data_IF_000723796702
#
_entry.id   IF_000723796702
#
_cell.length_a   1.000
_cell.length_b   1.000
_cell.length_c   1.000
_cell.angle_alpha   90.00
_cell.angle_beta   90.00
_cell.angle_gamma   90.00
#
_symmetry.space_group_name_H-M   'P 1'
#
loop_
_entity.id
_entity.type
_entity.pdbx_description
1 polymer ?
#
# COMPACT_ATOMS: atom_id res chain seq x y z
N UNK A 1 -14.50 2.84 14.60
CA UNK A 1 -14.36 4.03 14.02
C UNK A 1 -14.58 5.64 15.09
N UNK A 2 -15.65 5.62 16.22
CA UNK A 2 -16.54 6.59 16.72
C UNK A 2 -15.23 6.74 17.97
N UNK A 3 -14.32 6.13 18.35
CA UNK A 3 -13.28 6.50 19.34
C UNK A 3 -11.95 6.72 18.66
N UNK A 4 -11.98 6.55 17.39
CA UNK A 4 -10.75 7.44 16.96
C UNK A 4 -11.17 8.87 16.70
N UNK A 5 -12.56 9.46 16.42
CA UNK A 5 -13.07 10.67 15.69
C UNK A 5 -13.04 11.32 17.07
N UNK A 6 -13.00 10.95 18.27
CA UNK A 6 -13.22 11.66 19.54
C UNK A 6 -11.83 11.79 19.85
N UNK A 7 -10.90 11.02 19.43
CA UNK A 7 -9.20 10.84 19.88
C UNK A 7 -8.84 12.34 18.83
N UNK A 8 -9.58 12.67 17.53
CA UNK A 8 -9.33 13.66 16.62
C UNK A 8 -8.27 13.27 15.29
N UNK A 9 -8.73 11.99 15.56
CA UNK A 9 -8.38 11.71 13.69
C UNK A 9 -8.87 12.50 12.75
N UNK A 10 -7.67 12.65 12.26
CA UNK A 10 -8.02 13.62 10.83
C UNK A 10 -9.15 13.28 9.91
N UNK A 11 -9.15 11.50 9.75
CA UNK A 11 -9.86 11.27 8.71
C UNK A 11 -9.78 9.37 9.02
N UNK A 12 -10.02 9.02 7.89
CA UNK A 12 -9.57 7.05 7.64
C UNK A 12 -9.89 6.36 6.49
N UNK A 13 -8.66 5.86 6.20
CA UNK A 13 -8.00 4.81 4.99
C UNK A 13 -9.27 3.71 5.10
N UNK A 14 -9.57 3.79 4.15
CA UNK A 14 -10.42 2.67 3.99
C UNK A 14 -10.18 1.40 2.95
N UNK A 15 -10.23 0.68 3.70
CA UNK A 15 -9.62 -0.75 2.95
C UNK A 15 -11.18 -2.21 2.62
N UNK A 16 -11.87 -1.45 2.68
CA UNK A 16 -13.12 -2.64 3.61
C UNK A 16 -14.55 -1.53 3.35
N UNK A 17 -15.57 -2.06 2.11
CA UNK A 17 -16.76 -1.39 1.79
C UNK A 17 -17.62 -1.14 3.02
N UNK A 18 -17.75 -2.13 3.96
CA UNK A 18 -18.11 -2.07 5.16
C UNK A 18 -17.72 -1.26 6.23
N UNK A 19 -16.67 -0.67 5.93
CA UNK A 19 -16.13 0.47 6.81
C UNK A 19 -16.70 2.01 6.48
N UNK A 20 -17.54 2.06 5.29
CA UNK A 20 -18.39 3.48 4.94
C UNK A 20 -19.45 3.78 5.93
N UNK A 21 -20.20 3.30 6.00
CA UNK A 21 -21.46 3.77 6.92
C UNK A 21 -20.78 3.68 8.29
N UNK A 22 -19.98 3.34 9.25
CA UNK A 22 -19.04 3.64 10.30
C UNK A 22 -18.36 4.33 10.53
N UNK A 23 -17.89 5.36 9.01
CA UNK A 23 -16.86 6.34 8.92
C UNK A 23 -17.69 7.87 8.83
N UNK A 24 -18.99 7.27 7.84
CA UNK A 24 -20.00 8.13 8.15
C UNK A 24 -20.52 8.85 9.56
N UNK A 25 -21.20 7.85 9.96
CA UNK A 25 -21.64 7.72 11.67
C UNK A 25 -20.52 8.34 12.24
N UNK A 26 -19.17 8.00 12.50
CA UNK A 26 -18.51 9.09 12.73
C UNK A 26 -17.50 10.28 12.40
N UNK A 27 -18.14 10.83 11.17
CA UNK A 27 -17.86 12.14 10.91
C UNK A 27 -16.54 11.72 9.95
N UNK A 28 -16.15 11.02 10.24
CA UNK A 28 -14.66 11.12 9.49
C UNK A 28 -14.37 10.89 7.66
N UNK A 29 -13.81 11.75 7.55
CA UNK A 29 -13.58 12.31 6.38
C UNK A 29 -12.53 10.47 5.57
N UNK A 30 -13.23 10.01 4.33
CA UNK A 30 -12.80 8.60 4.06
C UNK A 30 -11.71 8.95 2.70
N UNK A 31 -10.70 8.00 2.82
CA UNK A 31 -9.36 7.93 1.67
C UNK A 31 -9.76 6.53 1.70
N UNK A 32 -9.92 5.68 0.17
CA UNK A 32 -10.02 4.64 -0.30
C UNK A 32 -8.47 4.32 -0.15
N UNK A 33 -8.18 3.09 0.42
CA UNK A 33 -7.04 2.34 0.38
C UNK A 33 -7.01 1.20 -0.41
N UNK A 34 -5.66 0.74 -1.21
CA UNK A 34 -5.66 -0.33 -1.79
C UNK A 34 -6.49 -1.72 -1.96
N UNK A 35 -7.16 -2.02 -0.75
CA UNK A 35 -7.70 -3.09 -0.24
C UNK A 35 -8.95 -2.87 -0.78
N UNK A 36 -9.46 -2.01 -1.47
CA UNK A 36 -10.56 -1.27 -2.18
C UNK A 36 -10.67 -2.06 -3.45
N UNK A 37 -8.95 -2.68 -3.85
CA UNK A 37 -9.01 -3.09 -5.36
C UNK A 37 -9.44 -2.35 -6.76
N UNK A 38 -9.24 -0.82 -6.81
CA UNK A 38 -9.76 -0.10 -7.79
C UNK A 38 -9.13 -0.81 -9.15
N UNK A 39 -9.88 -1.43 -10.29
CA UNK A 39 -9.27 -1.44 -11.34
C UNK A 39 -9.43 -0.42 -12.15
N UNK A 40 -10.96 -0.14 -12.10
CA UNK A 40 -11.93 0.76 -13.51
C UNK A 40 -12.59 2.00 -13.21
N UNK A 41 -12.47 3.02 -13.65
CA UNK A 41 -13.62 4.36 -13.86
C UNK A 41 -14.56 4.00 -13.07
N UNK A 42 -15.37 3.06 -13.34
CA UNK A 42 -16.85 3.29 -12.56
C UNK A 42 -16.34 2.52 -11.76
N UNK A 43 -15.68 2.22 -10.81
CA UNK A 43 -15.65 1.62 -9.29
C UNK A 43 -15.33 3.09 -8.44
N UNK A 44 -14.05 4.39 -9.78
CA UNK A 44 -13.77 5.96 -8.76
C UNK A 44 -14.90 6.47 -8.89
N UNK A 45 -15.94 6.23 -9.75
CA UNK A 45 -17.41 7.11 -9.44
C UNK A 45 -17.86 6.51 -8.32
N UNK A 46 -17.97 5.34 -8.63
CA UNK A 46 -18.70 4.43 -7.21
C UNK A 46 -18.47 4.90 -5.80
N UNK A 47 -17.16 5.23 -5.80
CA UNK A 47 -16.53 5.64 -4.45
C UNK A 47 -16.35 7.05 -4.22
N UNK A 48 -16.58 7.55 -5.25
CA UNK A 48 -16.42 9.62 -4.96
C UNK A 48 -18.06 9.85 -4.71
N UNK A 49 -19.43 8.80 -5.45
CA UNK A 49 -20.87 8.97 -5.06
C UNK A 49 -21.17 8.19 -3.15
N UNK A 50 -19.86 7.60 -3.14
CA UNK A 50 -20.02 6.86 -1.98
C UNK A 50 -19.30 8.38 -0.72
N UNK A 51 -18.55 8.91 -1.14
CA UNK A 51 -18.34 9.84 -0.71
C UNK A 51 -16.86 10.26 0.11
N UNK A 52 -16.04 9.47 -0.37
CA UNK A 52 -14.68 9.48 -0.49
C UNK A 52 -14.11 10.76 -0.89
N UNK A 53 -13.26 11.08 -0.36
CA UNK A 53 -11.86 12.05 -1.11
C UNK A 53 -10.83 11.73 -2.38
N UNK A 54 -10.26 10.45 -1.52
CA UNK A 54 -9.31 9.92 -3.07
C UNK A 54 -9.35 8.68 -2.47
N UNK A 55 -8.60 7.98 -3.62
CA UNK A 55 -8.98 6.39 -3.84
C UNK A 55 -7.59 6.16 -4.01
N UNK A 56 -7.02 5.20 -4.34
CA UNK A 56 -6.09 4.47 -4.16
C UNK A 56 -6.13 3.03 -5.16
N UNK A 57 -5.43 3.65 -6.44
CA UNK A 57 -6.07 2.16 -7.46
C UNK A 57 -4.77 0.91 -7.25
N UNK A 58 -5.79 -0.08 -8.06
CA UNK A 58 -4.53 -1.52 -7.36
C UNK A 58 -3.17 -1.47 -8.15
N UNK A 59 -2.27 -1.82 -7.42
CA UNK A 59 -1.03 -1.85 -7.58
C UNK A 59 -0.94 -3.11 -8.93
N UNK A 60 -1.72 -3.66 -9.41
CA UNK A 60 -2.11 -4.63 -10.09
C UNK A 60 -2.23 -4.19 -11.59
N UNK A 61 -2.24 -3.09 -11.30
CA UNK A 61 -2.51 -2.05 -12.80
C UNK A 61 -1.06 -1.81 -13.89
N UNK A 62 -1.30 -1.76 -15.21
CA UNK A 62 0.07 -1.32 -15.58
C UNK A 62 -0.69 0.42 -15.69
N UNK A 63 0.82 1.02 -16.03
CA UNK A 63 0.79 2.21 -16.40
C UNK A 63 -0.13 3.17 -17.65
N UNK A 64 -0.20 2.08 -18.47
CA UNK A 64 -1.12 2.47 -19.29
C UNK A 64 -2.78 2.50 -19.00
N UNK A 65 -3.19 1.86 -17.95
CA UNK A 65 -4.49 1.20 -17.47
C UNK A 65 -4.60 2.32 -16.29
N UNK A 66 -3.55 2.54 -15.57
CA UNK A 66 -4.10 3.65 -14.83
C UNK A 66 -3.76 5.42 -14.84
N UNK A 67 -2.77 5.27 -16.42
CA UNK A 67 -2.85 6.79 -17.29
C UNK A 67 -4.75 6.92 -17.35
N UNK A 68 -5.14 5.86 -18.36
CA UNK A 68 -6.30 5.85 -19.20
C UNK A 68 -7.65 5.51 -18.29
N UNK A 69 -7.88 5.85 -17.17
CA UNK A 69 -8.86 5.67 -16.06
C UNK A 69 -9.48 6.92 -16.13
N UNK A 70 -10.50 7.39 -15.93
CA UNK A 70 -11.26 8.37 -15.75
C UNK A 70 -11.18 8.50 -14.06
N UNK A 71 -10.31 9.71 -13.74
CA UNK A 71 -10.35 9.99 -12.20
C UNK A 71 -11.23 10.71 -11.97
N UNK A 72 -12.60 9.95 -11.37
CA UNK A 72 -13.83 11.12 -11.30
C UNK A 72 -13.39 11.45 -9.25
N UNK A 73 -12.37 11.30 -8.83
CA UNK A 73 -11.97 11.75 -7.77
C UNK A 73 -10.51 11.62 -7.36
N UNK A 74 -9.98 12.33 -6.88
CA UNK A 74 -8.21 12.38 -6.67
C UNK A 74 -7.34 11.01 -6.58
N UNK A 75 -6.55 10.59 -7.05
CA UNK A 75 -6.98 9.15 -7.37
C UNK A 75 -4.94 9.25 -6.76
N UNK A 76 -4.75 7.91 -5.89
CA UNK A 76 -3.30 8.08 -5.65
C UNK A 76 -2.54 6.41 -6.12
N UNK A 77 -1.69 6.19 -6.46
CA UNK A 77 -0.84 4.93 -7.14
C UNK A 77 0.33 4.56 -5.99
N UNK A 78 0.70 3.09 -5.02
CA UNK A 78 1.92 2.86 -3.85
C UNK A 78 3.09 2.77 -5.92
N UNK A 79 3.70 3.96 -5.31
CA UNK A 79 5.06 3.98 -6.23
C UNK A 79 6.32 3.08 -4.98
N UNK A 80 6.11 3.16 -4.18
CA UNK A 80 7.51 2.53 -3.31
C UNK A 80 7.35 1.97 -1.89
N UNK A 81 7.73 1.05 -2.03
CA UNK A 81 7.51 -0.08 -0.69
C UNK A 81 7.06 -1.63 -1.11
N UNK A 82 7.08 -2.63 -0.25
CA UNK A 82 7.14 -3.73 -0.52
C UNK A 82 5.44 -4.00 -0.62
N UNK A 83 5.51 -4.79 -1.50
CA UNK A 83 3.38 -4.75 -2.16
C UNK A 83 3.75 -6.00 -1.09
N UNK A 84 2.23 -6.14 -0.53
CA UNK A 84 1.53 -7.24 -0.07
C UNK A 84 0.89 -8.16 -1.00
N UNK A 85 1.65 -9.61 -0.58
CA UNK A 85 1.54 -11.00 -1.12
C UNK A 85 0.05 -11.75 -1.00
N UNK A 86 0.06 -11.50 0.10
CA UNK A 86 -0.87 -12.73 1.10
C UNK A 86 -0.74 -11.99 2.45
N UNK A 87 -2.17 -12.37 2.51
CA UNK A 87 -3.06 -12.34 4.28
C UNK A 87 -3.02 -13.13 4.78
N UNK A 88 -2.60 -14.00 6.19
CA UNK A 88 -3.29 -15.58 6.60
C UNK A 88 -3.97 -15.09 7.81
N UNK A 89 -4.74 -15.94 8.27
CA UNK A 89 -5.68 -15.93 9.56
C UNK A 89 -4.89 -16.60 10.27
N UNK A 90 -3.72 -16.97 10.20
CA UNK A 90 -2.81 -17.67 11.09
C UNK A 90 -1.83 -16.90 11.29
N UNK A 91 -1.36 -16.78 12.61
CA UNK A 91 0.03 -16.21 13.13
C UNK A 91 1.42 -16.74 12.51
N UNK A 92 2.26 -16.31 11.54
CA UNK A 92 3.30 -16.94 11.18
C UNK A 92 4.39 -16.70 12.34
N UNK A 93 4.13 -15.86 13.31
CA UNK A 93 5.01 -15.30 14.08
C UNK A 93 4.85 -16.18 15.52
N UNK A 94 3.76 -16.79 15.89
CA UNK A 94 3.67 -17.81 16.77
C UNK A 94 3.84 -19.04 16.45
N UNK A 95 5.17 -19.27 17.49
CA UNK A 95 5.59 -20.72 17.99
C UNK A 95 4.82 -21.76 18.33
N UNK A 96 4.53 -22.92 17.85
CA UNK A 96 4.17 -24.40 18.15
C UNK A 96 3.62 -23.67 19.55
N UNK A 97 4.65 -23.65 20.25
CA UNK A 97 4.83 -23.79 21.91
C UNK A 97 5.45 -22.30 22.31
N UNK A 98 4.67 -21.62 23.18
CA UNK A 98 5.39 -20.40 23.65
C UNK A 98 4.78 -19.38 23.38
N UNK A 99 5.41 -17.62 23.69
CA UNK A 99 5.02 -16.62 23.64
C UNK A 99 4.63 -16.10 22.17
N UNK A 100 3.57 -15.29 21.87
CA UNK A 100 3.94 -14.42 20.22
C UNK A 100 5.25 -13.63 20.56
N UNK A 101 6.04 -13.29 19.09
CA UNK A 101 7.33 -12.85 18.90
C UNK A 101 6.48 -11.55 18.10
N UNK A 102 5.18 -11.27 17.93
CA UNK A 102 5.36 -10.32 17.08
C UNK A 102 5.68 -8.68 17.18
N UNK A 103 6.55 -8.52 18.58
CA UNK A 103 6.84 -7.81 19.07
C UNK A 103 8.56 -7.59 18.82
N UNK A 104 9.06 -8.65 18.39
CA UNK A 104 10.31 -8.52 17.48
C UNK A 104 10.57 -8.41 15.94
N UNK A 105 11.52 -8.42 15.34
CA UNK A 105 12.12 -7.69 14.51
C UNK A 105 10.81 -9.07 13.06
N UNK A 106 10.53 -8.18 12.11
CA UNK A 106 10.00 -9.17 11.12
C UNK A 106 10.31 -10.66 11.00
N UNK A 107 9.41 -12.07 11.06
CA UNK A 107 9.91 -13.05 10.62
C UNK A 107 10.58 -13.03 9.21
N UNK A 108 11.41 -13.86 8.42
CA UNK A 108 11.01 -14.20 7.26
C UNK A 108 10.77 -15.08 6.97
N UNK A 109 10.23 -15.79 6.05
CA UNK A 109 9.29 -16.56 5.08
C UNK A 109 10.51 -16.77 3.63
N UNK A 110 11.30 -17.83 3.91
CA UNK A 110 12.23 -18.32 2.80
C UNK A 110 11.56 -19.40 1.67
N UNK A 111 11.39 -19.02 0.37
CA UNK A 111 11.55 -19.72 -0.17
C UNK A 111 12.37 -20.77 -0.66
N UNK A 112 11.80 -22.08 -1.39
CA UNK A 112 12.71 -23.19 -1.94
C UNK A 112 14.29 -22.12 -2.67
N UNK A 113 14.29 -21.21 -3.49
CA UNK A 113 14.62 -20.82 -4.27
C UNK A 113 15.91 -19.81 -3.39
N UNK A 114 15.73 -19.33 -1.96
CA UNK A 114 16.02 -18.53 -1.21
C UNK A 114 16.05 -17.45 -1.28
N UNK A 115 14.61 -16.66 -1.79
CA UNK A 115 13.95 -15.46 -1.37
C UNK A 115 13.53 -15.49 -0.28
N UNK A 116 13.82 -14.54 0.60
CA UNK A 116 13.16 -13.72 1.66
C UNK A 116 12.10 -12.82 1.81
N UNK A 117 10.74 -13.22 2.59
CA UNK A 117 9.58 -12.62 2.43
C UNK A 117 9.55 -12.21 3.77
N UNK A 118 9.21 -11.11 4.35
CA UNK A 118 9.04 -10.24 5.32
C UNK A 118 7.50 -10.88 6.06
N UNK A 119 7.99 -11.00 7.11
CA UNK A 119 6.16 -11.45 7.81
C UNK A 119 5.66 -10.25 8.60
N UNK A 120 4.94 -9.64 8.39
CA UNK A 120 4.19 -8.48 9.23
C UNK A 120 3.14 -9.00 10.15
N UNK A 121 3.22 -8.56 11.23
CA UNK A 121 1.87 -8.56 12.58
C UNK A 121 0.97 -8.00 11.75
N UNK A 122 -0.97 -8.37 11.63
CA UNK A 122 -1.68 -8.10 11.17
C UNK A 122 -2.68 -7.85 11.88
N UNK A 123 -3.75 -7.07 12.35
CA UNK A 123 -5.04 -7.35 13.47
C UNK A 123 -5.16 -8.40 13.36
N UNK A 124 -5.69 -8.59 14.72
CA UNK A 124 -5.95 -10.18 14.98
C UNK A 124 -5.47 -11.27 14.76
N UNK A 125 -4.01 -10.91 15.16
CA UNK A 125 -3.26 -11.81 15.43
C UNK A 125 -3.05 -12.73 13.76
N UNK A 126 -3.28 -12.07 12.58
CA UNK A 126 -2.91 -12.26 11.35
C UNK A 126 -1.28 -11.97 11.05
N UNK A 127 -1.18 -12.39 9.77
CA UNK A 127 0.42 -11.77 9.22
C UNK A 127 -0.08 -11.79 7.84
N UNK A 128 0.92 -10.56 7.43
CA UNK A 128 0.69 -9.75 6.13
C UNK A 128 2.31 -10.57 5.54
N UNK A 129 2.04 -11.42 4.29
CA UNK A 129 3.67 -11.65 3.57
C UNK A 129 3.77 -10.67 2.75
N UNK A 130 5.07 -9.85 2.99
CA UNK A 130 5.61 -8.88 1.87
C UNK A 130 6.36 -9.26 0.80
N UNK A 131 5.90 -8.85 0.00
CA UNK A 131 7.21 -9.24 -1.45
C UNK A 131 8.52 -8.85 -0.84
N UNK A 132 9.48 -10.04 -1.91
CA UNK A 132 10.69 -9.78 -1.13
C UNK A 132 11.37 -8.45 -2.15
N UNK A 133 10.97 -8.36 -2.85
CA UNK A 133 11.71 -6.92 -3.64
C UNK A 133 10.78 -5.73 -3.10
N UNK A 134 11.15 -4.95 -2.88
CA UNK A 134 10.78 -3.47 -3.33
C UNK A 134 10.52 -2.71 -4.43
N UNK A 135 9.08 -2.18 -4.27
CA UNK A 135 8.60 -1.55 -5.54
C UNK A 135 9.37 -0.16 -5.49
N UNK A 136 10.00 0.45 -7.06
CA UNK A 136 11.22 1.18 -7.37
C UNK A 136 10.69 1.98 -8.54
N UNK A 137 9.59 2.68 -8.48
CA UNK A 137 9.72 3.23 -9.84
C UNK A 137 10.43 4.93 -9.97
N UNK A 138 11.19 5.72 -9.21
CA UNK A 138 11.59 6.76 -8.90
C UNK A 138 12.23 6.88 -10.38
N UNK A 139 13.41 6.05 -10.71
CA UNK A 139 14.18 5.66 -11.89
C UNK A 139 13.66 6.05 -13.26
N UNK A 140 12.94 6.12 -13.45
CA UNK A 140 12.25 6.24 -14.81
C UNK A 140 11.07 7.57 -15.01
N UNK A 141 10.48 7.64 -13.37
CA UNK A 141 9.83 9.14 -13.54
C UNK A 141 8.37 8.81 -14.17
N UNK A 142 7.91 7.78 -14.86
CA UNK A 142 7.07 8.25 -15.78
C UNK A 142 5.61 7.51 -14.66
N UNK A 143 5.39 7.69 -13.40
CA UNK A 143 4.17 7.32 -12.86
C UNK A 143 3.90 8.80 -12.41
N UNK A 144 4.68 9.81 -13.05
CA UNK A 144 4.55 11.63 -12.67
C UNK A 144 3.39 12.15 -13.84
N UNK A 145 3.26 11.08 -14.91
CA UNK A 145 2.50 11.55 -16.16
C UNK A 145 1.25 10.43 -16.28
N UNK A 146 0.86 9.93 -15.19
CA UNK A 146 -0.35 9.66 -15.07
C UNK A 146 -2.07 10.04 -14.60
N UNK A 147 -1.79 11.16 -14.57
CA UNK A 147 -2.60 11.95 -13.77
C UNK A 147 -2.85 11.99 -12.55
N UNK A 148 -1.75 10.82 -11.45
CA UNK A 148 -2.30 10.91 -10.82
C UNK A 148 -2.34 12.01 -9.34
N UNK A 149 -2.81 12.28 -8.54
CA UNK A 149 -2.87 13.15 -7.19
C UNK A 149 -2.15 13.12 -6.25
N UNK A 150 -1.81 11.85 -5.85
CA UNK A 150 -0.60 11.42 -4.93
C UNK A 150 -0.23 10.14 -5.63
N UNK A 151 1.47 10.35 -4.70
CA UNK A 151 2.18 8.78 -5.13
C UNK A 151 2.73 8.47 -3.33
N UNK A 152 2.13 7.38 -3.62
CA UNK A 152 2.25 6.66 -1.95
C UNK A 152 3.74 6.08 -1.89
N UNK A 153 4.38 6.36 -0.93
CA UNK A 153 5.49 5.63 -0.52
C UNK A 153 5.02 4.83 0.94
N UNK A 154 5.64 3.72 0.82
CA UNK A 154 4.60 2.35 1.80
C UNK A 154 6.37 1.54 2.28
N UNK A 155 6.60 2.25 3.48
CA UNK A 155 6.73 1.91 4.46
C UNK A 155 6.81 0.91 5.56
N UNK A 156 7.91 -0.42 5.46
CA UNK A 156 7.61 -1.46 6.26
C UNK A 156 8.66 -2.14 7.06
N UNK A 157 9.98 -2.06 6.74
CA UNK A 157 11.46 -2.75 7.10
C UNK A 157 12.34 -1.98 6.87
N UNK A 158 12.01 -0.80 5.97
CA UNK A 158 13.14 0.06 5.61
C UNK A 158 13.37 1.29 7.42
N UNK A 159 14.85 1.48 7.12
CA UNK A 159 15.41 1.66 8.59
C UNK A 159 14.77 3.57 8.22
N UNK A 160 15.07 3.83 9.74
CA UNK A 160 14.81 5.49 9.14
C UNK A 160 15.99 6.14 8.46
N UNK A 161 16.89 5.82 7.86
CA UNK A 161 17.83 6.39 6.67
C UNK A 161 17.35 6.24 5.59
N UNK A 162 17.02 5.15 5.01
CA UNK A 162 16.85 4.96 3.97
C UNK A 162 15.29 5.23 3.31
N UNK A 163 14.29 5.66 4.73
CA UNK A 163 13.06 6.40 4.79
C UNK A 163 13.07 8.01 3.90
N UNK A 164 14.30 8.41 4.79
CA UNK A 164 14.64 9.77 4.40
C UNK A 164 15.17 9.78 3.05
N UNK A 165 16.01 8.82 2.57
CA UNK A 165 16.61 8.92 1.13
C UNK A 165 15.66 8.30 0.28
N UNK A 166 14.85 7.44 0.35
CA UNK A 166 13.32 7.10 -0.40
C UNK A 166 12.49 8.65 -0.45
N UNK A 167 12.38 9.06 0.56
CA UNK A 167 11.62 10.93 0.67
C UNK A 167 12.34 11.88 -0.47
N UNK A 168 13.74 11.76 -0.22
CA UNK A 168 14.61 13.05 -1.37
C UNK A 168 14.41 12.74 -2.51
N UNK A 169 14.39 11.12 -2.66
CA UNK A 169 14.76 10.35 -3.86
C UNK A 169 13.38 11.14 -4.80
N UNK A 170 12.20 10.54 -3.95
CA UNK A 170 10.70 11.09 -4.67
C UNK A 170 10.56 12.75 -4.91
N UNK A 171 10.96 13.05 -3.96
CA UNK A 171 10.66 14.57 -3.56
C UNK A 171 11.84 15.37 -5.13
N UNK A 172 12.90 14.37 -5.57
CA UNK A 172 13.91 15.23 -6.58
C UNK A 172 14.99 15.98 -5.83
N UNK A 173 15.38 15.58 -4.81
CA UNK A 173 16.37 16.51 -3.57
C UNK A 173 17.30 15.37 -3.59
N UNK A 174 17.55 14.33 -4.53
CA UNK A 174 18.33 13.48 -4.56
C UNK A 174 18.35 12.24 -5.76
N UNK A 175 19.12 12.74 -6.63
CA UNK A 175 19.46 11.75 -7.56
C UNK A 175 20.06 10.68 -7.76
N UNK A 176 20.13 9.92 -8.47
CA UNK A 176 20.97 8.67 -8.86
C UNK A 176 20.85 7.37 -7.44
N UNK A 177 20.39 7.95 -6.72
CA UNK A 177 19.82 6.68 -5.76
C UNK A 177 18.83 5.49 -5.96
N UNK A 178 18.98 4.55 -5.86
CA UNK A 178 18.00 3.05 -5.81
C UNK A 178 18.49 2.59 -5.22
N UNK A 179 17.56 1.38 -4.71
CA UNK A 179 17.52 -0.04 -3.86
C UNK A 179 18.24 -0.98 -4.53
N UNK A 180 19.36 -1.52 -3.70
CA UNK A 180 20.03 -2.87 -4.49
C UNK A 180 19.43 -3.55 -5.67
N UNK A 181 18.30 -4.48 -4.54
CA UNK A 181 17.26 -5.40 -5.29
C UNK A 181 16.14 -4.41 -5.36
N UNK A 182 15.04 -4.45 -6.43
CA UNK A 182 13.87 -3.69 -6.53
C UNK A 182 12.97 -4.39 -7.72
N UNK A 183 11.80 -4.15 -7.62
CA UNK A 183 10.63 -4.58 -8.77
C UNK A 183 10.07 -3.44 -9.29
N UNK A 184 9.86 -3.68 -10.49
CA UNK A 184 8.53 -2.47 -10.82
C UNK A 184 7.43 -3.13 -10.74
N UNK A 185 7.26 -4.62 -10.74
CA UNK A 185 5.81 -5.11 -10.42
C UNK A 185 4.95 -5.68 -11.67
N UNK A 186 3.78 -5.00 -11.72
CA UNK A 186 3.34 -5.15 -12.81
C UNK A 186 2.86 -3.72 -13.28
N UNK A 187 3.63 -2.77 -13.27
CA UNK A 187 3.33 -1.55 -13.94
C UNK A 187 3.94 -1.27 -15.12
N UNK A 188 4.91 -2.30 -15.94
CA UNK A 188 5.14 -2.77 -17.06
C UNK A 188 4.60 -3.57 -17.62
N UNK A 189 3.88 -4.67 -16.89
CA UNK A 189 3.46 -5.56 -17.65
C UNK A 189 2.25 -6.35 -17.04
N UNK A 190 1.41 -6.85 -17.65
CA UNK A 190 0.35 -7.30 -17.74
C UNK A 190 0.22 -8.51 -16.70
N UNK A 191 -1.11 -8.87 -15.97
CA UNK A 191 -0.97 -9.89 -15.26
C UNK A 191 -1.25 -11.01 -16.47
N UNK A 192 -0.96 -11.93 -16.91
CA UNK A 192 -1.01 -13.15 -17.55
C UNK A 192 -1.80 -13.68 -17.65
#
# INVERSE_FOLDING_TARGET
MQAAAERGAAGAAVSNLGHLPLCREAGLPMRGDWGLNVTNSETLRFLQRAGLRSAAVSFELRAEQIRDLDKALPTEAVVYGRLPLMLTEHCLNKPRRGACRCAEAPALLTDRTGAAFPVLPAFGCRSEIENCKTLFLADKNDWKRLGLAFARLRFTTEPAEECLRVLRRYSGAEEGWKPKEFTRGLFYRSVE
#
